data_IF_762054602048
#
_entry.id   IF_762054602048
#
_cell.length_a   1.000
_cell.length_b   1.000
_cell.length_c   1.000
_cell.angle_alpha   90.00
_cell.angle_beta   90.00
_cell.angle_gamma   90.00
#
_symmetry.space_group_name_H-M   'P 1'
#
loop_
_entity.id
_entity.type
_entity.pdbx_description
1 polymer ?
#
# COMPACT_ATOMS: atom_id res chain seq x y z
N UNK A 1 71.71 48.24 -31.55
CA UNK A 1 71.94 48.12 -32.80
C UNK A 1 71.59 46.97 -33.83
N UNK A 2 70.68 46.38 -34.37
CA UNK A 2 69.99 45.81 -35.12
C UNK A 2 70.84 44.35 -35.33
N UNK A 3 69.97 43.00 -34.82
CA UNK A 3 70.46 41.54 -35.48
C UNK A 3 69.28 40.50 -35.45
N UNK A 4 68.38 40.30 -36.40
CA UNK A 4 67.77 39.70 -36.70
C UNK A 4 67.96 38.38 -36.34
N UNK A 5 67.13 37.53 -35.46
CA UNK A 5 67.17 36.07 -35.54
C UNK A 5 65.45 35.63 -35.55
N UNK A 6 65.28 35.20 -36.61
CA UNK A 6 64.07 34.23 -36.78
C UNK A 6 63.98 33.28 -36.41
N UNK A 7 63.32 32.99 -34.83
CA UNK A 7 62.59 31.91 -34.39
C UNK A 7 61.65 31.17 -35.29
N UNK A 8 61.18 30.23 -35.92
CA UNK A 8 60.15 30.10 -36.71
C UNK A 8 59.22 29.40 -35.51
N UNK A 9 57.78 29.94 -35.61
CA UNK A 9 56.79 29.59 -34.72
C UNK A 9 55.95 28.49 -35.93
N UNK A 10 56.05 27.27 -35.32
CA UNK A 10 55.52 26.32 -35.42
C UNK A 10 53.84 26.64 -34.85
N UNK A 11 53.26 27.15 -35.63
CA UNK A 11 51.54 27.38 -35.12
C UNK A 11 51.14 25.54 -35.59
N UNK A 12 50.99 25.12 -34.63
CA UNK A 12 50.15 23.71 -34.98
C UNK A 12 48.82 24.25 -35.61
N UNK A 13 48.47 24.61 -36.65
CA UNK A 13 47.14 25.09 -36.44
C UNK A 13 45.90 23.50 -36.15
N UNK A 14 45.01 24.33 -35.24
CA UNK A 14 43.97 22.97 -34.68
C UNK A 14 42.88 22.25 -35.87
N UNK A 15 43.33 20.91 -36.23
CA UNK A 15 43.01 20.47 -37.12
C UNK A 15 40.76 20.38 -36.87
N UNK A 16 40.62 21.25 -37.61
CA UNK A 16 38.60 21.36 -37.58
C UNK A 16 38.35 20.09 -37.64
N UNK A 17 37.97 19.28 -37.17
CA UNK A 17 37.01 18.05 -37.30
C UNK A 17 35.97 18.28 -38.43
N UNK A 18 35.85 18.04 -39.49
CA UNK A 18 34.83 17.98 -40.59
C UNK A 18 34.74 17.33 -41.69
N UNK A 19 33.53 16.77 -42.15
CA UNK A 19 33.48 15.43 -43.08
C UNK A 19 34.37 16.14 -44.40
N UNK A 20 35.38 14.71 -44.25
CA UNK A 20 36.68 15.24 -45.62
C UNK A 20 35.92 14.03 -46.69
N UNK A 21 35.76 15.17 -47.90
CA UNK A 21 35.40 14.11 -49.38
C UNK A 21 36.47 13.72 -49.79
N UNK A 22 36.65 13.17 -50.52
CA UNK A 22 37.85 12.56 -51.44
C UNK A 22 37.77 13.22 -52.75
N UNK A 23 38.54 13.42 -54.00
CA UNK A 23 38.12 13.78 -54.98
C UNK A 23 37.04 13.17 -55.82
N UNK A 24 36.05 14.20 -56.41
CA UNK A 24 35.09 13.44 -57.37
C UNK A 24 35.96 12.25 -58.33
N UNK A 25 35.16 11.61 -58.39
CA UNK A 25 35.66 10.55 -59.59
C UNK A 25 34.56 10.26 -60.61
N UNK A 26 35.03 10.65 -61.63
CA UNK A 26 33.93 10.61 -63.22
C UNK A 26 34.17 9.81 -63.87
N UNK A 27 33.11 8.88 -64.39
CA UNK A 27 33.15 7.83 -65.35
C UNK A 27 32.08 8.58 -66.34
N UNK A 28 32.48 7.88 -67.52
CA UNK A 28 31.28 8.51 -68.84
C UNK A 28 30.50 7.24 -68.72
N UNK A 29 29.04 7.72 -68.49
CA UNK A 29 28.25 6.96 -68.84
C UNK A 29 27.22 6.62 -70.08
N UNK A 30 27.74 7.72 -70.75
CA UNK A 30 27.16 7.77 -71.86
C UNK A 30 28.21 8.00 -73.31
N UNK A 31 28.85 6.77 -73.61
CA UNK A 31 30.21 6.82 -74.83
C UNK A 31 29.67 7.60 -76.03
N UNK A 32 29.83 8.16 -76.93
CA UNK A 32 29.52 8.21 -77.86
C UNK A 32 30.66 7.49 -79.29
N UNK A 33 30.75 7.07 -80.48
CA UNK A 33 31.42 6.10 -80.83
C UNK A 33 31.57 7.12 -82.04
N UNK A 34 33.19 7.59 -81.81
CA UNK A 34 34.29 7.81 -82.79
C UNK A 34 33.35 7.55 -84.56
N UNK A 35 33.83 8.30 -85.45
CA UNK A 35 33.10 8.27 -86.90
C UNK A 35 33.56 9.39 -87.76
N UNK A 36 33.42 8.96 -88.87
CA UNK A 36 33.77 9.97 -89.88
C UNK A 36 32.25 10.86 -90.40
N UNK A 37 32.16 12.42 -90.24
CA UNK A 37 31.23 13.22 -90.16
C UNK A 37 31.44 14.16 -90.77
N UNK A 38 31.25 14.10 -92.66
CA UNK A 38 31.57 14.97 -93.07
C UNK A 38 33.06 14.97 -94.21
N UNK A 39 33.54 13.53 -93.83
CA UNK A 39 34.78 13.39 -94.28
C UNK A 39 35.99 13.53 -93.50
N UNK A 40 36.30 14.25 -92.10
CA UNK A 40 36.88 14.75 -90.85
C UNK A 40 36.63 13.78 -89.94
N UNK A 41 37.49 12.88 -89.32
CA UNK A 41 37.17 11.87 -88.30
C UNK A 41 37.02 12.49 -86.94
N UNK A 42 36.50 12.16 -86.33
CA UNK A 42 35.96 12.58 -85.02
C UNK A 42 36.36 11.13 -84.09
N UNK A 43 37.35 11.46 -83.27
CA UNK A 43 37.59 10.85 -81.86
C UNK A 43 36.23 9.99 -81.00
N UNK A 44 36.42 9.06 -80.82
CA UNK A 44 35.09 8.63 -79.61
C UNK A 44 35.20 9.98 -78.58
N UNK A 45 34.03 9.89 -77.60
CA UNK A 45 34.00 11.10 -76.53
C UNK A 45 33.09 10.70 -76.25
N UNK A 46 32.53 11.32 -74.34
CA UNK A 46 31.79 10.69 -74.18
C UNK A 46 30.74 12.19 -73.87
N UNK A 47 29.76 11.66 -74.05
CA UNK A 47 28.34 12.63 -73.93
C UNK A 47 28.02 13.44 -72.58
N UNK A 48 27.67 12.39 -71.87
CA UNK A 48 27.28 12.38 -70.41
C UNK A 48 28.40 12.06 -69.28
N UNK A 49 28.82 12.42 -68.18
CA UNK A 49 29.49 12.05 -66.85
C UNK A 49 29.54 12.18 -65.79
N UNK A 50 29.01 10.96 -65.02
CA UNK A 50 28.71 10.71 -63.74
C UNK A 50 29.97 10.95 -62.98
N UNK A 51 29.46 11.74 -61.55
CA UNK A 51 30.66 11.85 -61.07
C UNK A 51 30.31 11.47 -59.12
N UNK A 52 31.06 10.33 -58.53
CA UNK A 52 30.47 10.03 -57.50
C UNK A 52 32.05 10.15 -56.78
N UNK A 53 31.81 10.67 -55.47
CA UNK A 53 32.57 10.81 -54.00
C UNK A 53 32.18 10.27 -53.34
N UNK A 54 33.45 10.15 -52.08
CA UNK A 54 33.51 9.49 -50.59
C UNK A 54 33.27 10.51 -50.03
N UNK A 55 32.80 10.64 -48.80
CA UNK A 55 33.35 11.63 -47.54
C UNK A 55 33.00 10.62 -46.36
N UNK A 56 33.92 11.08 -45.74
CA UNK A 56 34.17 10.43 -44.46
C UNK A 56 34.11 11.50 -43.43
N UNK A 57 33.36 11.13 -42.32
CA UNK A 57 33.30 11.73 -40.75
C UNK A 57 34.31 11.24 -40.18
N UNK A 58 35.16 11.68 -39.81
CA UNK A 58 36.27 10.99 -38.39
C UNK A 58 35.88 10.96 -37.03
N UNK A 59 34.81 12.57 -36.95
CA UNK A 59 34.28 12.92 -35.31
C UNK A 59 32.43 13.26 -35.73
N UNK A 60 32.24 12.11 -35.62
CA UNK A 60 30.63 12.39 -36.01
C UNK A 60 30.06 12.63 -34.59
N UNK A 61 28.98 13.88 -34.41
CA UNK A 61 28.63 13.88 -33.06
C UNK A 61 28.10 12.79 -32.30
N UNK A 62 28.24 12.76 -31.44
CA UNK A 62 27.24 11.48 -30.40
C UNK A 62 26.48 11.88 -29.64
N UNK A 63 25.28 12.46 -29.43
CA UNK A 63 24.47 12.66 -28.35
C UNK A 63 24.65 11.37 -27.22
N UNK A 64 24.88 10.45 -27.69
CA UNK A 64 24.40 9.11 -26.42
C UNK A 64 25.37 8.67 -25.79
N UNK A 65 26.95 9.52 -25.76
CA UNK A 65 28.13 9.33 -24.89
C UNK A 65 27.72 9.12 -23.52
N UNK A 66 27.04 9.61 -22.97
CA UNK A 66 26.71 9.75 -21.27
C UNK A 66 25.88 8.37 -21.30
N UNK A 67 24.49 7.92 -22.05
CA UNK A 67 23.95 6.87 -21.92
C UNK A 67 25.04 5.49 -22.21
N UNK A 68 25.52 5.60 -23.17
CA UNK A 68 25.99 4.53 -24.06
C UNK A 68 27.69 4.14 -22.86
N UNK A 69 27.72 4.81 -21.98
CA UNK A 69 28.67 4.64 -20.84
C UNK A 69 28.24 4.53 -19.82
N UNK A 70 26.96 4.22 -19.55
CA UNK A 70 26.66 3.85 -18.08
C UNK A 70 26.35 2.36 -18.09
N UNK A 71 27.09 1.68 -16.94
CA UNK A 71 26.30 0.37 -16.53
C UNK A 71 24.81 0.13 -16.16
N UNK A 72 24.29 0.96 -16.14
CA UNK A 72 22.61 0.91 -15.96
C UNK A 72 21.90 0.82 -16.97
N UNK A 73 22.31 1.35 -17.90
CA UNK A 73 21.64 1.77 -19.72
C UNK A 73 21.90 0.71 -20.59
N UNK A 74 20.89 -0.09 -21.35
CA UNK A 74 21.19 -1.11 -22.30
C UNK A 74 20.70 -0.28 -23.69
N UNK A 75 21.31 -0.83 -24.53
CA UNK A 75 20.85 -0.22 -25.75
C UNK A 75 19.64 -1.60 -26.43
N UNK A 76 18.71 -0.60 -26.25
CA UNK A 76 17.57 -1.79 -27.28
C UNK A 76 17.29 -1.64 -28.76
N UNK A 77 17.33 -0.49 -29.12
CA UNK A 77 17.79 -0.14 -30.48
C UNK A 77 18.42 0.82 -31.49
N UNK A 78 18.97 0.37 -32.29
CA UNK A 78 19.93 1.41 -33.08
C UNK A 78 19.05 1.19 -34.28
N UNK A 79 19.02 2.58 -35.27
CA UNK A 79 17.84 2.82 -36.57
C UNK A 79 18.42 3.88 -37.43
N UNK A 80 18.44 3.56 -38.28
CA UNK A 80 18.94 4.73 -39.33
C UNK A 80 17.59 5.51 -39.42
N UNK A 81 18.40 7.30 -38.68
CA UNK A 81 16.94 8.60 -38.78
C UNK A 81 16.96 9.10 -39.78
N UNK A 82 18.34 9.18 -40.95
CA UNK A 82 17.99 9.87 -41.45
C UNK A 82 19.46 9.10 -42.97
N UNK A 83 17.95 8.25 -44.18
CA UNK A 83 19.14 7.86 -45.32
C UNK A 83 19.49 9.14 -46.52
N UNK A 84 20.07 8.82 -47.16
CA UNK A 84 20.26 9.87 -48.35
C UNK A 84 21.46 8.96 -48.70
N UNK A 85 20.84 8.45 -50.59
CA UNK A 85 21.11 7.72 -51.23
C UNK A 85 21.72 6.36 -50.94
N UNK A 86 20.69 5.89 -50.21
CA UNK A 86 21.10 4.38 -49.88
C UNK A 86 22.44 4.36 -48.82
N UNK A 87 22.66 5.42 -48.12
CA UNK A 87 23.69 5.44 -46.62
C UNK A 87 23.22 5.95 -45.71
N UNK A 88 23.43 5.47 -44.51
CA UNK A 88 22.65 5.97 -43.21
C UNK A 88 23.25 7.43 -42.94
N UNK A 89 22.83 8.31 -42.89
CA UNK A 89 23.91 9.48 -41.95
C UNK A 89 23.64 9.77 -41.13
N UNK A 90 22.62 9.65 -39.86
CA UNK A 90 22.07 9.80 -38.95
C UNK A 90 21.71 8.58 -38.23
N UNK A 91 21.88 8.21 -37.07
CA UNK A 91 21.27 7.17 -36.55
C UNK A 91 20.71 7.40 -35.23
N UNK A 92 19.38 6.78 -35.16
CA UNK A 92 19.15 7.07 -34.04
C UNK A 92 18.85 5.78 -32.89
N UNK A 93 19.74 6.29 -31.38
CA UNK A 93 19.52 4.85 -30.54
C UNK A 93 18.81 5.05 -29.41
N UNK A 94 17.78 4.41 -28.85
CA UNK A 94 17.15 4.07 -27.75
C UNK A 94 17.53 3.17 -26.70
N UNK A 95 17.63 3.55 -25.53
CA UNK A 95 18.10 2.77 -24.78
C UNK A 95 17.20 2.74 -23.67
N UNK A 96 17.39 1.90 -22.76
CA UNK A 96 16.38 1.50 -21.50
C UNK A 96 17.59 1.16 -20.37
N UNK A 97 17.00 2.02 -19.24
CA UNK A 97 17.93 2.65 -17.92
C UNK A 97 17.46 2.13 -16.53
N UNK A 98 17.75 1.13 -16.07
CA UNK A 98 17.26 0.85 -14.86
C UNK A 98 18.19 1.08 -13.54
N UNK A 99 17.34 2.07 -12.72
CA UNK A 99 18.23 2.74 -11.57
C UNK A 99 19.49 4.01 -11.47
N UNK A 100 19.04 4.72 -12.67
CA UNK A 100 19.78 5.02 -13.16
C UNK A 100 19.70 7.01 -13.17
N UNK A 101 20.08 7.77 -12.32
CA UNK A 101 20.09 9.36 -11.39
C UNK A 101 20.59 10.28 -12.35
N UNK A 102 22.27 9.92 -13.11
CA UNK A 102 22.63 10.45 -13.92
C UNK A 102 22.14 11.54 -14.80
N UNK A 103 22.16 12.60 -15.33
CA UNK A 103 21.97 13.75 -16.17
C UNK A 103 22.40 12.90 -17.31
N UNK A 104 21.85 12.58 -18.10
CA UNK A 104 22.23 11.90 -19.39
C UNK A 104 21.97 13.36 -20.84
N UNK A 105 22.20 14.29 -20.88
CA UNK A 105 21.96 15.03 -21.67
C UNK A 105 23.13 15.28 -22.73
N UNK A 106 22.83 15.30 -23.70
CA UNK A 106 21.70 15.85 -24.54
C UNK A 106 20.66 14.90 -24.91
N UNK A 107 20.92 13.86 -24.38
CA UNK A 107 19.91 12.69 -24.81
C UNK A 107 18.81 12.67 -23.90
N UNK A 108 17.73 13.29 -24.39
CA UNK A 108 15.63 12.96 -24.02
C UNK A 108 15.33 11.72 -23.58
N UNK A 109 14.35 12.13 -22.35
CA UNK A 109 13.99 10.93 -21.89
C UNK A 109 12.31 11.27 -22.04
N UNK A 110 12.19 9.68 -22.95
CA UNK A 110 11.30 10.27 -23.94
C UNK A 110 9.85 9.16 -22.91
N UNK A 111 10.24 7.99 -22.16
CA UNK A 111 9.59 6.96 -21.22
C UNK A 111 10.15 6.86 -19.86
N UNK A 112 9.33 7.21 -18.81
CA UNK A 112 9.54 6.59 -17.44
C UNK A 112 8.74 5.80 -17.64
N UNK A 113 9.26 4.41 -16.89
CA UNK A 113 8.30 3.65 -16.36
C UNK A 113 8.74 3.14 -14.42
N UNK A 114 8.11 2.74 -14.31
CA UNK A 114 8.11 2.30 -12.65
C UNK A 114 8.08 0.76 -12.53
N UNK A 115 8.92 -0.18 -11.81
CA UNK A 115 8.43 -1.61 -12.12
C UNK A 115 8.09 -1.71 -10.45
N UNK A 116 7.53 -3.09 -9.94
CA UNK A 116 7.00 -3.73 -8.72
C UNK A 116 8.51 -3.10 -7.75
N UNK A 117 7.69 -2.14 -6.66
CA UNK A 117 8.56 -1.91 -5.85
C UNK A 117 9.41 -2.87 -4.57
N UNK A 118 10.52 -2.88 -4.61
CA UNK A 118 10.44 -4.21 -3.69
C UNK A 118 11.63 -3.13 -2.15
N UNK A 119 10.79 -3.42 -1.06
CA UNK A 119 11.53 -3.14 -0.05
C UNK A 119 11.76 -3.99 0.97
N UNK A 120 13.32 -3.52 1.46
CA UNK A 120 13.72 -4.94 2.45
C UNK A 120 13.94 -4.27 3.71
N UNK A 121 14.10 -4.77 4.78
CA UNK A 121 14.41 -3.80 6.37
C UNK A 121 15.69 -4.75 6.25
N UNK A 122 16.87 -4.49 6.16
CA UNK A 122 17.92 -4.68 7.21
C UNK A 122 17.72 -4.86 8.80
N UNK A 123 17.65 -6.11 8.93
CA UNK A 123 17.44 -6.61 10.46
C UNK A 123 18.85 -7.02 11.38
N UNK A 124 19.86 -5.84 11.61
CA UNK A 124 20.63 -5.95 12.27
C UNK A 124 20.62 -6.87 13.75
N UNK A 125 19.03 -6.66 14.41
CA UNK A 125 18.81 -7.21 15.96
C UNK A 125 19.06 -8.77 15.89
N UNK A 126 18.71 -9.41 14.56
CA UNK A 126 18.21 -10.90 14.82
C UNK A 126 19.24 -11.89 15.17
N UNK A 127 20.00 -11.44 15.45
CA UNK A 127 20.95 -12.15 16.92
C UNK A 127 20.99 -11.95 18.30
N UNK A 128 20.77 -10.64 18.54
CA UNK A 128 19.71 -10.30 19.67
C UNK A 128 18.32 -10.80 19.62
N UNK A 129 17.57 -10.65 18.64
CA UNK A 129 16.34 -11.42 19.05
C UNK A 129 16.45 -12.98 19.44
N UNK A 130 17.23 -13.55 19.01
CA UNK A 130 17.66 -14.95 18.79
C UNK A 130 18.37 -15.75 20.02
N UNK A 131 18.96 -14.79 20.84
CA UNK A 131 19.88 -15.01 22.35
C UNK A 131 18.73 -14.83 23.60
N UNK A 132 18.46 -16.17 23.67
CA UNK A 132 17.53 -16.17 25.21
C UNK A 132 18.25 -15.42 26.23
N UNK A 133 19.40 -15.27 26.53
CA UNK A 133 20.32 -14.29 27.31
C UNK A 133 19.34 -12.93 27.25
N UNK A 134 18.88 -12.59 25.70
CA UNK A 134 18.79 -11.09 25.85
C UNK A 134 16.92 -10.56 26.08
N UNK A 135 16.79 -9.73 26.44
CA UNK A 135 15.17 -9.24 26.25
C UNK A 135 15.44 -7.84 25.61
N UNK A 136 14.07 -8.07 24.92
CA UNK A 136 13.85 -7.00 24.02
C UNK A 136 13.57 -5.64 25.07
N UNK A 137 14.02 -4.32 25.11
CA UNK A 137 13.47 -3.33 25.76
C UNK A 137 12.49 -2.40 25.31
N UNK A 138 13.39 -1.52 24.39
CA UNK A 138 12.15 -0.46 23.72
C UNK A 138 12.55 -0.57 21.98
N UNK A 139 12.02 0.02 21.78
CA UNK A 139 12.74 0.59 20.54
C UNK A 139 12.21 2.23 20.03
N UNK A 140 13.35 2.71 19.87
CA UNK A 140 13.39 4.35 19.05
C UNK A 140 13.46 4.51 17.69
N UNK A 141 13.16 5.55 17.45
CA UNK A 141 13.06 6.01 16.27
C UNK A 141 14.45 6.95 15.85
N UNK A 142 15.20 6.48 15.02
CA UNK A 142 16.30 7.38 14.70
C UNK A 142 16.25 8.09 13.51
N UNK A 143 15.72 7.74 12.50
CA UNK A 143 14.89 8.37 11.31
C UNK A 143 13.69 8.46 11.12
N UNK A 144 12.52 9.57 11.29
CA UNK A 144 11.83 9.59 11.47
C UNK A 144 10.68 9.18 10.30
N UNK A 145 9.60 10.25 10.39
CA UNK A 145 8.60 10.33 8.84
C UNK A 145 9.28 11.17 8.09
N UNK A 146 9.12 10.81 6.66
CA UNK A 146 10.00 11.88 5.58
C UNK A 146 9.77 11.17 4.42
N UNK A 147 8.98 11.83 3.36
CA UNK A 147 9.33 11.90 1.95
C UNK A 147 10.44 11.93 1.67
N UNK A 148 11.00 10.56 1.11
CA UNK A 148 12.30 10.76 0.38
C UNK A 148 12.35 10.28 -1.33
N UNK A 149 12.82 10.80 -2.49
CA UNK A 149 13.07 10.58 -3.78
C UNK A 149 14.00 9.59 -4.13
N UNK A 150 13.73 8.87 -4.54
CA UNK A 150 14.30 8.16 -4.81
C UNK A 150 13.77 7.67 -6.10
N UNK A 151 15.18 7.46 -7.00
CA UNK A 151 14.80 7.01 -8.69
C UNK A 151 13.80 8.01 -9.06
N UNK A 152 13.75 8.90 -8.73
CA UNK A 152 12.80 10.11 -9.24
C UNK A 152 11.09 9.52 -8.69
N UNK A 153 11.10 9.00 -8.13
CA UNK A 153 9.73 8.69 -7.14
C UNK A 153 9.84 9.09 -5.80
N UNK A 154 8.85 9.72 -5.40
CA UNK A 154 8.73 10.27 -4.01
C UNK A 154 8.21 8.99 -3.39
N UNK A 155 8.67 8.57 -2.58
CA UNK A 155 8.38 7.40 -1.57
C UNK A 155 8.39 7.55 0.66
N UNK A 156 6.95 7.91 1.07
CA UNK A 156 6.80 7.98 2.36
C UNK A 156 7.18 7.20 3.14
N UNK A 157 7.74 7.10 3.74
CA UNK A 157 8.14 6.23 4.96
C UNK A 157 7.38 7.28 6.60
N UNK A 158 6.89 6.00 7.46
CA UNK A 158 6.82 6.75 9.04
C UNK A 158 7.97 6.90 9.98
N UNK A 159 9.12 5.62 9.57
CA UNK A 159 10.32 6.01 9.90
C UNK A 159 11.40 5.14 8.68
N UNK A 160 12.54 5.66 8.59
CA UNK A 160 13.52 5.34 7.68
C UNK A 160 14.83 4.39 8.26
N UNK A 161 14.90 4.82 10.06
CA UNK A 161 15.86 3.92 10.52
C UNK A 161 14.95 4.40 11.98
N UNK A 162 15.35 2.62 12.79
CA UNK A 162 14.69 2.61 14.04
C UNK A 162 16.03 1.87 14.34
N UNK A 163 16.27 1.74 16.15
CA UNK A 163 16.98 1.16 17.05
C UNK A 163 16.06 -0.15 17.86
N UNK A 164 16.85 -0.97 18.04
CA UNK A 164 16.11 -1.69 19.39
C UNK A 164 17.18 -1.70 20.44
N UNK A 165 16.13 -1.48 21.42
CA UNK A 165 17.28 -1.50 22.87
C UNK A 165 17.02 -3.39 23.27
N UNK A 166 18.21 -3.57 23.86
CA UNK A 166 18.11 -5.03 24.79
C UNK A 166 18.79 -4.97 25.97
N UNK A 167 17.90 -5.69 26.78
CA UNK A 167 18.96 -5.72 28.26
C UNK A 167 19.22 -6.90 27.89
N UNK A 168 20.46 -7.58 28.35
CA UNK A 168 21.09 -8.69 27.95
C UNK A 168 21.88 -9.42 29.79
N UNK A 169 21.41 -10.28 29.87
CA UNK A 169 21.79 -10.69 31.20
C UNK A 169 23.55 -11.78 30.84
N UNK A 170 24.46 -10.86 30.76
CA UNK A 170 25.54 -11.54 30.46
C UNK A 170 25.91 -12.35 31.75
N UNK A 171 26.86 -13.10 31.95
CA UNK A 171 27.23 -14.69 32.94
C UNK A 171 28.22 -14.18 33.69
N UNK A 172 27.85 -13.26 34.90
CA UNK A 172 28.46 -12.47 35.89
C UNK A 172 27.86 -13.02 36.81
N UNK A 173 28.35 -13.23 37.92
CA UNK A 173 27.82 -14.30 39.26
C UNK A 173 26.34 -13.34 39.31
N UNK A 174 25.44 -14.55 39.49
CA UNK A 174 24.04 -14.32 39.79
C UNK A 174 24.15 -13.29 41.28
N UNK A 175 23.78 -12.44 41.49
CA UNK A 175 23.56 -11.94 42.91
C UNK A 175 21.91 -12.55 43.68
N UNK A 176 22.29 -13.17 44.30
CA UNK A 176 21.26 -14.34 45.45
C UNK A 176 20.73 -12.78 45.86
N UNK A 177 19.50 -12.37 45.72
CA UNK A 177 18.60 -11.52 46.24
C UNK A 177 17.33 -11.84 47.40
N UNK A 178 17.68 -13.08 47.34
CA UNK A 178 16.71 -14.10 48.34
C UNK A 178 16.95 -13.95 49.15
N UNK A 179 18.16 -13.63 50.09
CA UNK A 179 19.12 -13.86 50.79
C UNK A 179 18.43 -12.67 52.55
N UNK A 180 17.23 -11.78 52.34
CA UNK A 180 16.70 -11.08 52.80
C UNK A 180 15.20 -11.84 53.62
N UNK A 181 14.96 -12.63 52.81
CA UNK A 181 13.66 -13.42 52.62
C UNK A 181 14.16 -14.52 53.41
N UNK A 182 15.53 -14.99 53.34
CA UNK A 182 15.51 -16.59 53.89
C UNK A 182 16.40 -16.35 54.87
N UNK A 183 16.61 -15.05 55.41
CA UNK A 183 16.89 -14.92 56.72
C UNK A 183 15.62 -14.54 57.94
N UNK A 184 14.87 -14.06 57.51
CA UNK A 184 13.58 -13.91 57.97
C UNK A 184 12.84 -15.79 58.47
N UNK A 185 12.85 -15.54 59.49
CA UNK A 185 12.33 -17.05 60.67
C UNK A 185 10.87 -16.86 60.56
N UNK A 186 10.24 -16.18 60.02
CA UNK A 186 8.75 -15.71 59.08
C UNK A 186 8.55 -16.39 58.29
N UNK A 187 9.64 -16.34 57.48
CA UNK A 187 9.24 -16.96 55.62
C UNK A 187 9.39 -18.71 55.95
N UNK A 188 8.80 -19.03 55.11
CA UNK A 188 9.04 -20.59 54.81
C UNK A 188 8.50 -20.57 53.00
N UNK A 189 9.86 -21.18 52.35
CA UNK A 189 9.85 -21.74 51.47
C UNK A 189 8.52 -22.21 50.77
N UNK A 190 7.66 -21.75 49.79
CA UNK A 190 6.42 -22.80 48.77
C UNK A 190 7.11 -23.39 47.95
N UNK A 191 7.84 -23.26 46.98
CA UNK A 191 7.85 -23.58 45.74
C UNK A 191 9.11 -23.09 45.44
N UNK A 192 9.95 -23.57 44.50
CA UNK A 192 11.56 -23.33 43.63
C UNK A 192 11.14 -23.68 42.36
N UNK A 193 10.74 -22.46 40.99
CA UNK A 193 11.00 -22.87 39.71
C UNK A 193 12.37 -22.32 38.92
N UNK A 194 12.45 -23.37 37.86
CA UNK A 194 13.53 -23.15 37.43
C UNK A 194 13.77 -22.25 36.50
N UNK A 195 14.52 -21.24 36.50
CA UNK A 195 14.20 -20.01 35.41
C UNK A 195 15.30 -20.76 34.45
N UNK A 196 16.27 -21.01 34.56
CA UNK A 196 17.84 -21.51 33.56
C UNK A 196 17.88 -23.18 33.61
N UNK A 197 17.90 -23.68 32.96
CA UNK A 197 18.14 -25.08 32.96
C UNK A 197 19.29 -24.94 31.89
N UNK A 198 20.36 -26.06 31.98
CA UNK A 198 21.82 -25.98 31.10
C UNK A 198 22.19 -27.34 31.92
N UNK A 199 22.46 -27.86 30.29
CA UNK A 199 22.65 -29.58 30.55
C UNK A 199 21.95 -30.26 31.58
N UNK A 200 20.66 -30.34 32.02
CA UNK A 200 19.91 -30.87 32.66
C UNK A 200 20.25 -30.42 34.42
N UNK A 201 20.86 -29.21 34.32
CA UNK A 201 20.99 -28.97 35.71
C UNK A 201 20.09 -27.49 36.07
N UNK A 202 19.33 -26.98 36.42
CA UNK A 202 19.14 -25.92 37.22
C UNK A 202 19.83 -24.70 37.36
N UNK A 203 20.46 -23.87 37.24
CA UNK A 203 21.25 -23.07 37.50
C UNK A 203 21.15 -21.21 37.99
N UNK A 204 19.53 -21.21 38.01
CA UNK A 204 18.80 -20.60 38.40
C UNK A 204 17.40 -21.05 38.87
N UNK A 205 17.15 -20.86 40.19
CA UNK A 205 16.12 -19.90 40.81
C UNK A 205 15.10 -19.16 41.08
N UNK A 206 14.20 -19.61 40.79
CA UNK A 206 12.57 -18.96 41.39
C UNK A 206 11.97 -19.16 42.75
N UNK A 207 12.05 -18.65 43.73
CA UNK A 207 11.75 -18.83 45.26
C UNK A 207 10.56 -18.08 46.10
N UNK A 208 9.65 -18.93 45.79
CA UNK A 208 8.21 -18.28 46.73
C UNK A 208 8.61 -18.54 47.67
N UNK A 209 8.36 -17.59 48.84
CA UNK A 209 8.29 -17.80 50.41
C UNK A 209 7.12 -17.30 50.36
N UNK A 210 6.35 -17.71 51.49
CA UNK A 210 5.31 -17.30 52.24
C UNK A 210 5.64 -16.88 53.70
N UNK A 211 5.80 -15.45 54.08
CA UNK A 211 5.77 -15.00 54.86
C UNK A 211 5.07 -14.41 55.51
N UNK A 212 4.72 -14.93 57.25
CA UNK A 212 3.61 -14.34 58.16
C UNK A 212 3.15 -16.09 58.58
N UNK A 213 3.64 -16.03 59.98
CA UNK A 213 2.36 -16.62 60.98
C UNK A 213 1.41 -16.22 61.89
N UNK A 214 0.38 -15.92 61.32
CA UNK A 214 -0.77 -14.96 62.07
C UNK A 214 -2.09 -15.22 61.28
N UNK A 215 -2.96 -16.13 62.02
CA UNK A 215 -4.18 -16.43 61.89
C UNK A 215 -5.00 -15.88 60.19
N UNK A 216 -5.24 -16.66 59.23
CA UNK A 216 -5.80 -16.34 57.90
C UNK A 216 -6.93 -15.66 58.44
N UNK A 217 -7.75 -14.83 57.79
CA UNK A 217 -8.88 -14.60 57.20
C UNK A 217 -8.24 -13.29 56.33
N UNK A 218 -7.88 -13.56 55.28
CA UNK A 218 -8.47 -12.52 54.08
C UNK A 218 -9.30 -12.81 53.26
N UNK A 219 -10.29 -11.93 53.26
CA UNK A 219 -11.58 -11.75 53.33
C UNK A 219 -11.59 -10.56 51.55
N UNK A 220 -11.68 -11.19 50.78
CA UNK A 220 -11.52 -10.65 49.54
C UNK A 220 -12.31 -9.56 49.17
N UNK A 221 -12.21 -8.12 49.69
CA UNK A 221 -12.88 -7.53 48.89
C UNK A 221 -12.24 -6.46 47.91
N UNK A 222 -12.18 -6.03 47.05
CA UNK A 222 -11.37 -5.93 45.88
C UNK A 222 -11.83 -4.03 46.74
N UNK A 223 -11.55 -3.73 47.20
CA UNK A 223 -11.08 -2.23 47.14
C UNK A 223 -9.89 -1.37 46.58
N UNK A 224 -10.56 -0.75 45.59
CA UNK A 224 -9.42 0.58 44.81
C UNK A 224 -7.86 0.90 45.90
N UNK A 225 -6.69 0.08 45.59
CA UNK A 225 -5.75 0.42 46.18
C UNK A 225 -5.40 2.11 45.85
N UNK A 226 -5.48 2.70 46.66
CA UNK A 226 -5.00 4.17 46.67
C UNK A 226 -3.37 4.46 47.04
N UNK A 227 -2.44 3.91 45.79
CA UNK A 227 -1.28 4.93 46.43
C UNK A 227 -1.58 6.52 46.61
N UNK A 228 -1.15 6.63 48.18
CA UNK A 228 -1.06 7.85 48.76
C UNK A 228 0.27 8.19 49.27
N UNK A 229 1.14 9.54 48.59
CA UNK A 229 2.12 10.57 48.81
C UNK A 229 1.74 11.16 50.41
N UNK A 230 1.71 10.90 51.50
CA UNK A 230 1.77 12.06 52.82
C UNK A 230 0.14 11.94 52.82
N UNK A 231 -0.62 13.23 52.83
CA UNK A 231 -1.85 13.31 52.72
C UNK A 231 -2.78 13.55 51.72
N UNK A 232 -1.81 13.86 50.47
CA UNK A 232 -2.78 13.82 49.37
C UNK A 232 -2.48 12.19 48.70
N UNK A 233 -4.13 10.99 48.32
CA UNK A 233 -4.46 10.71 47.78
C UNK A 233 -4.64 10.96 46.49
N UNK A 234 -4.42 11.00 45.02
CA UNK A 234 -4.93 10.95 43.94
C UNK A 234 -5.27 10.03 43.30
N UNK A 235 -6.07 9.53 43.44
CA UNK A 235 -7.06 8.36 42.49
C UNK A 235 -6.60 8.87 41.21
N UNK A 236 -5.53 7.61 40.15
CA UNK A 236 -5.82 7.89 38.58
C UNK A 236 -7.10 7.61 38.28
N UNK A 237 -8.04 8.94 37.82
CA UNK A 237 -9.72 8.08 37.42
C UNK A 237 -8.56 7.71 36.02
N UNK A 238 -9.26 6.35 35.82
CA UNK A 238 -9.20 5.78 34.46
C UNK A 238 -9.83 6.29 33.20
N UNK A 239 -9.23 6.80 32.23
CA UNK A 239 -9.08 7.38 31.04
C UNK A 239 -10.44 6.16 30.68
N UNK A 240 -11.34 6.57 30.22
CA UNK A 240 -12.24 5.84 29.34
C UNK A 240 -11.40 6.36 27.95
N UNK A 241 -11.32 5.29 27.99
CA UNK A 241 -11.06 5.68 26.13
C UNK A 241 -12.52 5.34 25.24
N UNK A 242 -12.49 6.41 25.05
CA UNK A 242 -13.55 6.31 23.92
C UNK A 242 -13.29 6.02 22.22
N UNK A 243 -11.94 5.68 22.28
CA UNK A 243 -11.60 4.80 21.30
C UNK A 243 -11.87 3.10 20.94
N UNK A 244 -12.51 2.54 22.08
CA UNK A 244 -12.88 0.96 21.99
C UNK A 244 -14.00 1.02 21.25
N UNK A 245 -14.82 1.73 21.37
CA UNK A 245 -16.42 2.00 20.39
C UNK A 245 -15.74 2.37 18.64
N UNK A 246 -14.75 3.20 18.71
CA UNK A 246 -14.51 3.09 16.70
C UNK A 246 -13.47 2.08 16.44
N UNK A 247 -12.66 1.38 17.76
CA UNK A 247 -11.83 0.15 17.18
C UNK A 247 -12.42 -1.30 16.86
N UNK A 248 -13.55 -1.24 17.92
CA UNK A 248 -14.56 -2.33 17.77
C UNK A 248 -15.28 -2.76 16.21
N UNK A 249 -15.68 -1.14 16.13
CA UNK A 249 -16.78 -1.36 14.60
C UNK A 249 -15.54 -1.29 13.44
N UNK A 250 -14.55 -0.88 13.76
CA UNK A 250 -13.29 -1.34 12.51
C UNK A 250 -13.13 -2.60 12.04
N UNK A 251 -13.56 -3.63 13.12
CA UNK A 251 -13.42 -5.07 12.89
C UNK A 251 -14.54 -5.49 12.00
N UNK A 252 -16.09 -4.55 12.53
CA UNK A 252 -17.25 -5.33 11.61
C UNK A 252 -16.95 -4.64 10.33
N UNK A 253 -15.97 -3.77 9.56
CA UNK A 253 -15.91 -2.93 8.46
C UNK A 253 -15.21 -4.05 7.55
N UNK A 254 -13.74 -4.49 8.77
CA UNK A 254 -13.32 -5.07 8.18
C UNK A 254 -13.64 -6.87 7.51
N UNK A 255 -14.82 -7.39 8.31
CA UNK A 255 -15.44 -8.22 8.27
C UNK A 255 -16.58 -8.06 6.75
N UNK A 256 -16.62 -6.87 6.84
CA UNK A 256 -18.01 -6.70 5.87
C UNK A 256 -16.91 -6.63 4.22
N UNK A 257 -15.50 -5.93 3.99
CA UNK A 257 -14.37 -6.04 3.41
C UNK A 257 -14.28 -7.13 2.82
N UNK A 258 -13.65 -8.16 3.51
CA UNK A 258 -13.64 -9.61 3.56
C UNK A 258 -15.05 -10.27 3.22
N UNK A 259 -15.97 -10.46 3.65
CA UNK A 259 -17.00 -10.71 2.79
C UNK A 259 -16.87 -10.72 1.12
N UNK A 260 -17.32 -9.33 1.18
CA UNK A 260 -17.29 -8.62 -0.06
C UNK A 260 -16.20 -9.45 -1.27
N UNK A 261 -14.75 -9.24 -0.72
CA UNK A 261 -13.54 -10.03 -1.32
C UNK A 261 -14.19 -11.42 -1.83
N UNK A 262 -14.24 -12.48 -0.87
CA UNK A 262 -14.52 -13.53 -1.24
C UNK A 262 -15.83 -13.89 -1.77
N UNK A 263 -16.43 -12.70 -1.98
CA UNK A 263 -17.76 -12.93 -2.67
C UNK A 263 -17.48 -12.92 -4.17
N UNK A 264 -16.64 -12.24 -4.73
CA UNK A 264 -16.19 -11.92 -5.92
C UNK A 264 -14.85 -13.19 -6.48
N UNK A 265 -14.22 -13.66 -5.56
CA UNK A 265 -13.22 -14.72 -6.13
C UNK A 265 -12.55 -14.35 -7.19
N UNK A 266 -11.95 -12.68 -6.98
CA UNK A 266 -10.43 -12.39 -7.99
C UNK A 266 -9.38 -12.58 -7.42
N UNK A 267 -8.32 -12.91 -8.28
CA UNK A 267 -7.03 -12.97 -7.44
C UNK A 267 -6.32 -11.72 -7.69
N UNK A 268 -6.65 -10.42 -8.35
CA UNK A 268 -6.76 -9.06 -8.93
C UNK A 268 -6.82 -8.06 -8.15
N UNK A 269 -6.18 -7.65 -7.26
CA UNK A 269 -6.19 -6.84 -6.59
C UNK A 269 -6.85 -5.23 -6.89
N UNK A 270 -6.54 -5.05 -8.70
CA UNK A 270 -7.30 -4.29 -9.14
C UNK A 270 -8.66 -4.32 -9.63
N UNK A 271 -9.51 -5.46 -9.22
CA UNK A 271 -10.37 -5.77 -9.25
C UNK A 271 -11.70 -5.43 -8.48
N UNK A 272 -10.95 -5.49 -7.13
CA UNK A 272 -11.38 -5.75 -5.74
C UNK A 272 -12.78 -4.20 -5.57
N UNK A 273 -14.00 -5.07 -5.67
CA UNK A 273 -14.84 -3.79 -5.02
C UNK A 273 -15.34 -3.85 -3.73
N UNK A 274 -15.66 -2.95 -2.72
CA UNK A 274 -15.73 -2.81 -1.64
C UNK A 274 -17.33 -2.31 -1.60
N UNK A 275 -17.94 -2.34 -0.60
CA UNK A 275 -19.49 -1.96 0.02
C UNK A 275 -20.03 -1.52 -1.19
N UNK A 276 -20.45 -2.84 -1.92
CA UNK A 276 -21.13 -3.30 -3.11
C UNK A 276 -22.60 -2.96 -2.87
N UNK A 277 -23.24 -2.27 -3.57
CA UNK A 277 -24.41 -1.35 -3.43
C UNK A 277 -25.76 -1.69 -5.03
N UNK A 278 -26.80 -2.15 -4.42
CA UNK A 278 -27.77 -2.86 -5.53
C UNK A 278 -28.76 -1.98 -5.13
N UNK A 279 -29.64 -1.73 -6.76
CA UNK A 279 -30.76 -0.57 -7.25
C UNK A 279 -32.27 -1.81 -6.58
N UNK A 280 -32.80 -1.36 -5.23
CA UNK A 280 -34.18 -2.23 -4.91
C UNK A 280 -35.11 -1.05 -5.14
N UNK A 281 -35.88 -1.71 -5.67
CA UNK A 281 -37.56 -0.66 -5.51
C UNK A 281 -38.90 -1.18 -4.49
N UNK A 282 -39.38 -0.04 -3.62
CA UNK A 282 -40.45 -0.72 -2.88
C UNK A 282 -41.90 0.34 -3.59
N UNK A 283 -43.00 -0.32 -3.47
CA UNK A 283 -44.70 0.44 -4.23
C UNK A 283 -45.27 0.46 -2.70
N UNK A 284 -45.74 2.10 -2.48
CA UNK A 284 -46.84 2.05 -1.88
C UNK A 284 -48.06 2.45 -2.45
N UNK A 285 -48.82 1.73 -2.17
CA UNK A 285 -50.50 2.05 -2.80
C UNK A 285 -51.36 2.15 -1.41
N UNK A 286 -52.94 2.66 -1.58
CA UNK A 286 -53.75 3.08 -0.33
C UNK A 286 -54.18 1.47 -0.02
N UNK A 287 -53.98 1.59 1.84
CA UNK A 287 -54.07 0.07 2.37
C UNK A 287 -52.91 -0.22 2.28
N UNK A 288 -51.90 -0.54 1.95
CA UNK A 288 -51.04 -1.27 1.57
C UNK A 288 -49.59 -0.17 1.30
N UNK A 289 -48.02 -0.53 2.18
CA UNK A 289 -46.78 -0.27 1.83
C UNK A 289 -45.82 -1.38 2.23
N UNK A 290 -45.11 -1.48 1.30
CA UNK A 290 -44.46 -2.32 1.04
C UNK A 290 -42.71 -2.34 1.62
N UNK A 291 -42.92 -0.45 1.59
CA UNK A 291 -41.42 -0.30 2.21
C UNK A 291 -41.30 -0.48 3.42
N UNK A 292 -42.45 -0.32 3.97
CA UNK A 292 -42.46 -0.88 5.85
C UNK A 292 -42.91 -1.62 6.28
N UNK A 293 -43.21 -2.86 5.58
CA UNK A 293 -44.44 -3.82 5.59
C UNK A 293 -45.49 -3.61 6.17
N UNK A 294 -46.12 -2.36 6.49
CA UNK A 294 -47.54 -1.53 6.89
C UNK A 294 -48.77 -1.87 5.91
N UNK A 295 -50.24 -1.62 6.94
CA UNK A 295 -50.90 -1.12 5.93
C UNK A 295 -52.02 -2.55 6.44
N UNK A 296 -53.26 -2.71 6.17
CA UNK A 296 -54.61 -3.60 6.41
C UNK A 296 -54.72 -4.49 4.97
N UNK A 297 -54.25 -4.05 4.04
CA UNK A 297 -53.82 -5.21 2.97
C UNK A 297 -52.59 -5.98 2.87
N UNK A 298 -51.94 -5.73 3.67
CA UNK A 298 -50.63 -6.76 3.07
C UNK A 298 -51.09 -8.26 3.65
N UNK A 299 -51.65 -8.54 4.84
CA UNK A 299 -51.59 -10.15 4.93
C UNK A 299 -52.52 -10.49 3.95
N UNK A 300 -53.41 -9.95 2.94
CA UNK A 300 -54.42 -10.39 1.68
C UNK A 300 -53.78 -10.34 0.64
N UNK A 301 -52.11 -9.07 0.49
CA UNK A 301 -51.67 -9.37 -0.96
C UNK A 301 -50.72 -8.77 -0.82
N UNK A 302 -49.82 -9.92 -0.46
CA UNK A 302 -48.16 -9.55 -0.11
C UNK A 302 -47.32 -8.54 -0.63
N UNK A 303 -46.46 -7.76 0.12
CA UNK A 303 -45.44 -7.77 -0.95
C UNK A 303 -44.70 -8.71 -0.88
N UNK A 304 -43.68 -8.40 -2.18
CA UNK A 304 -42.67 -9.47 -3.00
C UNK A 304 -41.36 -9.51 -2.36
N UNK A 305 -40.86 -11.10 -2.26
CA UNK A 305 -39.87 -11.00 -1.40
C UNK A 305 -38.47 -10.09 -1.38
N UNK A 306 -38.37 -9.30 -2.77
CA UNK A 306 -37.43 -8.17 -2.40
C UNK A 306 -37.77 -7.27 -2.28
N UNK A 307 -39.24 -6.90 -1.84
CA UNK A 307 -39.77 -5.90 -1.23
C UNK A 307 -39.58 -5.91 -0.11
N UNK A 308 -39.80 -7.30 1.00
CA UNK A 308 -39.41 -7.51 2.41
C UNK A 308 -38.23 -7.56 2.38
N UNK A 309 -36.69 -7.61 1.97
CA UNK A 309 -35.53 -7.87 2.23
C UNK A 309 -35.40 -6.48 2.28
N UNK A 310 -35.63 -5.67 1.07
CA UNK A 310 -35.97 -4.18 1.05
C UNK A 310 -36.29 -3.25 2.16
N UNK A 311 -37.37 -3.90 3.07
CA UNK A 311 -38.18 -3.31 4.15
C UNK A 311 -36.84 -3.48 5.31
N UNK A 312 -36.46 -4.99 5.53
CA UNK A 312 -35.89 -5.29 6.22
C UNK A 312 -33.91 -4.55 6.56
N UNK A 313 -33.62 -4.48 5.45
CA UNK A 313 -32.39 -3.58 4.89
C UNK A 313 -32.75 -2.29 5.65
N UNK A 314 -34.33 -1.20 5.33
CA UNK A 314 -34.45 -0.12 5.38
C UNK A 314 -34.72 -0.04 7.23
N UNK A 315 -35.17 -0.91 7.94
CA UNK A 315 -34.74 -1.32 9.65
C UNK A 315 -33.68 -1.11 9.77
N UNK A 316 -33.22 -1.51 9.29
CA UNK A 316 -31.32 -2.28 9.80
C UNK A 316 -30.45 -1.06 9.62
N UNK A 317 -31.16 0.15 8.70
CA UNK A 317 -30.34 1.61 8.48
C UNK A 317 -29.63 1.24 7.22
N UNK A 318 -29.48 0.31 6.56
CA UNK A 318 -28.51 -0.02 5.54
C UNK A 318 -28.95 -0.39 3.89
N UNK A 319 -29.43 1.59 4.10
CA UNK A 319 -30.57 2.06 2.36
C UNK A 319 -30.46 3.21 2.84
N UNK A 320 -29.83 3.66 1.68
CA UNK A 320 -29.88 5.25 0.84
C UNK A 320 -31.14 5.46 0.14
N UNK A 321 -31.65 6.68 0.47
CA UNK A 321 -33.38 6.86 -0.41
C UNK A 321 -32.63 7.93 -1.71
N UNK A 322 -32.97 7.13 -3.07
CA UNK A 322 -32.65 8.08 -4.52
C UNK A 322 -33.64 8.80 -4.55
N UNK A 323 -34.96 8.34 -4.87
CA UNK A 323 -35.97 9.31 -5.13
C UNK A 323 -37.16 8.24 -5.52
N UNK A 324 -38.47 9.08 -5.46
CA UNK A 324 -39.45 8.42 -6.01
C UNK A 324 -39.94 8.81 -7.19
N UNK A 325 -40.75 7.69 -7.95
CA UNK A 325 -41.71 8.10 -9.14
C UNK A 325 -43.37 7.56 -9.15
N UNK A 326 -44.04 8.07 -9.97
CA UNK A 326 -45.44 7.77 -9.69
C UNK A 326 -45.70 6.57 -11.01
N UNK A 327 -45.71 5.45 -10.24
CA UNK A 327 -46.12 4.61 -11.31
C UNK A 327 -47.66 4.56 -11.78
N UNK A 328 -48.74 5.02 -10.54
CA UNK A 328 -50.34 4.90 -11.42
C UNK A 328 -51.00 6.27 -10.89
N UNK A 329 -51.45 6.56 -12.00
CA UNK A 329 -51.73 7.76 -11.56
C UNK A 329 -53.96 7.73 -12.06
N UNK A 330 -54.48 8.07 -10.93
CA UNK A 330 -55.89 8.37 -11.44
C UNK A 330 -56.61 9.45 -10.75
N UNK A 331 -57.08 9.95 -11.61
CA UNK A 331 -57.52 11.56 -11.68
C UNK A 331 -56.58 12.44 -11.02
N UNK A 332 -55.77 12.44 -12.12
CA UNK A 332 -55.10 13.21 -11.49
C UNK A 332 -53.74 12.86 -10.37
N UNK A 333 -54.46 12.24 -9.66
CA UNK A 333 -53.22 11.92 -8.32
C UNK A 333 -52.85 10.54 -8.21
N UNK A 334 -51.39 10.21 -7.82
CA UNK A 334 -50.65 9.18 -7.83
C UNK A 334 -51.38 8.22 -6.85
N UNK A 335 -51.38 7.11 -7.26
CA UNK A 335 -52.32 5.94 -6.21
C UNK A 335 -51.50 4.92 -6.42
N UNK A 336 -50.03 4.95 -6.61
CA UNK A 336 -49.19 3.75 -6.76
C UNK A 336 -47.84 4.59 -7.04
N UNK A 337 -47.08 4.68 -5.93
CA UNK A 337 -45.62 5.52 -5.57
C UNK A 337 -44.57 4.26 -5.71
N UNK A 338 -43.48 4.02 -6.37
CA UNK A 338 -42.10 3.66 -6.58
C UNK A 338 -41.45 4.50 -5.81
N UNK A 339 -40.56 4.03 -5.05
CA UNK A 339 -39.51 4.32 -4.07
C UNK A 339 -38.45 3.80 -4.56
N UNK A 340 -37.28 4.19 -4.91
CA UNK A 340 -35.85 3.31 -5.40
C UNK A 340 -34.89 3.81 -4.52
N UNK A 341 -34.02 2.65 -3.44
CA UNK A 341 -33.24 2.94 -2.45
C UNK A 341 -31.28 2.00 -2.99
N UNK A 342 -30.66 2.28 -3.03
CA UNK A 342 -29.20 1.69 -2.95
C UNK A 342 -29.45 1.17 -1.84
N UNK A 343 -29.48 -0.34 -2.09
CA UNK A 343 -29.42 -1.23 -0.70
C UNK A 343 -27.59 -2.14 -0.62
N UNK A 344 -27.57 -1.90 1.14
CA UNK A 344 -25.87 -2.29 1.59
C UNK A 344 -26.14 -3.45 1.92
N UNK A 345 -24.85 -3.87 2.23
CA UNK A 345 -25.06 -5.25 3.24
C UNK A 345 -24.77 -4.83 4.57
N UNK A 346 -24.49 -3.77 5.40
CA UNK A 346 -24.52 -3.33 6.62
C UNK A 346 -25.21 -1.53 6.00
N UNK A 347 -25.46 -0.74 7.47
CA UNK A 347 -25.57 0.58 7.71
C UNK A 347 -24.06 0.85 7.69
N UNK A 348 -22.69 0.29 7.91
CA UNK A 348 -21.59 0.94 7.78
C UNK A 348 -20.98 1.09 6.50
N UNK A 349 -21.42 0.07 5.00
CA UNK A 349 -21.84 0.22 3.70
C UNK A 349 -22.19 1.82 3.28
N UNK A 350 -23.67 1.71 3.81
CA UNK A 350 -24.52 3.05 3.52
C UNK A 350 -23.87 4.28 3.92
N UNK A 351 -23.47 4.52 5.58
CA UNK A 351 -22.67 5.66 5.35
C UNK A 351 -21.46 5.80 5.10
N UNK A 352 -20.73 4.97 4.49
CA UNK A 352 -19.15 5.18 4.10
C UNK A 352 -19.42 5.69 2.26
N UNK A 353 -20.18 5.14 1.99
CA UNK A 353 -21.01 5.85 0.66
C UNK A 353 -21.39 6.64 0.34
N UNK A 354 -22.29 7.41 1.22
CA UNK A 354 -22.40 8.62 1.85
C UNK A 354 -21.60 9.35 1.96
N UNK A 355 -20.76 9.41 3.09
CA UNK A 355 -19.71 10.06 3.33
C UNK A 355 -18.33 10.22 2.10
N UNK A 356 -18.07 9.31 1.23
CA UNK A 356 -17.72 9.05 0.19
C UNK A 356 -18.05 10.24 -1.03
N UNK A 357 -19.03 10.02 -1.28
CA UNK A 357 -19.66 10.94 -1.69
C UNK A 357 -19.69 12.14 -1.60
N UNK A 358 -20.03 12.91 -0.58
CA UNK A 358 -19.14 13.88 -0.02
C UNK A 358 -18.20 14.44 -0.25
N UNK A 359 -17.12 13.52 -0.69
CA UNK A 359 -15.38 13.84 -0.86
C UNK A 359 -15.71 13.98 -2.28
N UNK A 360 -15.90 13.04 -2.91
CA UNK A 360 -15.87 12.56 -4.44
C UNK A 360 -16.66 13.40 -5.58
N UNK A 361 -17.78 13.62 -4.51
CA UNK A 361 -18.99 14.20 -5.45
C UNK A 361 -19.81 13.62 -6.68
N UNK A 362 -19.78 11.88 -6.53
CA UNK A 362 -20.11 11.27 -6.88
C UNK A 362 -21.60 11.22 -6.71
N UNK A 363 -22.86 11.47 -8.18
CA UNK A 363 -23.88 11.50 -7.75
C UNK A 363 -24.86 9.97 -7.53
N UNK A 364 -25.60 10.21 -6.68
CA UNK A 364 -26.97 8.65 -6.90
C UNK A 364 -27.66 8.78 -8.03
N UNK A 365 -27.52 9.38 -8.84
CA UNK A 365 -28.66 9.19 -10.04
C UNK A 365 -30.06 9.52 -9.79
N UNK A 366 -31.36 8.86 -10.39
CA UNK A 366 -32.26 9.13 -9.58
C UNK A 366 -33.16 8.01 -9.73
N UNK A 367 -34.42 8.54 -9.35
CA UNK A 367 -35.54 6.99 -9.14
C UNK A 367 -35.03 5.52 -10.52
N UNK A 368 -35.24 6.54 -11.58
CA UNK A 368 -35.52 5.36 -12.39
C UNK A 368 -33.89 4.87 -13.14
N UNK A 369 -32.94 5.82 -12.50
CA UNK A 369 -32.20 4.60 -12.72
C UNK A 369 -30.24 5.49 -11.42
N UNK A 370 -30.54 4.58 -10.63
CA UNK A 370 -29.67 4.64 -9.30
C UNK A 370 -28.44 4.36 -9.36
N UNK A 371 -27.58 4.68 -9.18
CA UNK A 371 -26.28 4.55 -9.04
C UNK A 371 -25.78 4.35 -7.80
N UNK A 372 -25.69 3.16 -7.64
CA UNK A 372 -25.53 2.23 -6.26
C UNK A 372 -23.88 1.58 -6.55
N UNK A 373 -23.27 2.45 -7.01
CA UNK A 373 -21.68 1.87 -7.02
C UNK A 373 -20.82 1.20 -5.88
N UNK A 374 -19.92 0.48 -6.20
CA UNK A 374 -18.92 0.05 -5.16
C UNK A 374 -18.11 0.74 -4.90
N UNK A 375 -16.62 1.03 -4.07
CA UNK A 375 -15.46 1.95 -4.30
C UNK A 375 -14.31 0.72 -4.22
N UNK A 376 -13.47 0.78 -5.12
CA UNK A 376 -11.97 0.92 -5.09
C UNK A 376 -11.16 0.88 -4.65
N UNK A 377 -10.02 -0.32 -4.83
CA UNK A 377 -8.66 -0.04 -3.69
C UNK A 377 -8.17 1.53 -4.28
N UNK A 378 -8.33 1.99 -5.32
CA UNK A 378 -7.42 3.41 -5.74
C UNK A 378 -8.61 4.46 -5.44
N UNK A 379 -10.13 4.37 -5.38
CA UNK A 379 -11.13 5.34 -4.77
C UNK A 379 -10.70 5.36 -3.24
N UNK A 380 -10.43 4.04 -2.33
CA UNK A 380 -10.07 4.23 -0.80
C UNK A 380 -9.11 4.86 -0.55
N UNK A 381 -7.65 4.83 -1.53
CA UNK A 381 -6.77 5.78 -1.34
C UNK A 381 -6.60 7.21 -1.57
N UNK A 382 -8.16 7.89 -2.36
CA UNK A 382 -7.86 9.39 -2.58
C UNK A 382 -8.88 9.80 -1.85
N UNK A 383 -9.79 8.65 -0.59
CA UNK A 383 -11.16 9.27 0.37
C UNK A 383 -9.98 9.66 1.45
N UNK A 384 -10.14 10.85 1.98
CA UNK A 384 -9.78 11.07 3.55
C UNK A 384 -10.65 10.57 4.28
N UNK A 385 -10.10 9.09 5.44
CA UNK A 385 -11.04 8.69 6.06
C UNK A 385 -10.99 9.46 7.51
N UNK A 386 -10.34 9.86 7.75
CA UNK A 386 -10.60 11.25 9.24
C UNK A 386 -10.93 12.32 8.94
N UNK A 387 -11.31 12.43 7.90
CA UNK A 387 -12.35 13.60 7.46
C UNK A 387 -14.16 13.02 7.70
N UNK A 388 -14.04 11.50 7.51
CA UNK A 388 -15.41 11.25 7.51
C UNK A 388 -16.15 11.08 9.18
N UNK A 389 -17.53 11.37 8.61
CA UNK A 389 -18.59 11.09 9.69
C UNK A 389 -19.22 9.59 9.48
N UNK A 390 -18.64 8.94 10.80
CA UNK A 390 -18.89 7.59 11.13
C UNK A 390 -20.01 7.36 12.71
N UNK A 391 -20.37 8.39 12.99
CA UNK A 391 -20.90 8.23 14.44
C UNK A 391 -22.26 7.75 14.66
N UNK A 392 -23.61 7.61 13.46
CA UNK A 392 -24.16 7.22 13.38
C UNK A 392 -24.23 5.55 13.33
N UNK A 393 -22.87 4.97 13.62
CA UNK A 393 -22.59 3.76 13.37
C UNK A 393 -21.90 3.22 14.59
N UNK A 394 -20.81 4.11 15.33
CA UNK A 394 -20.17 4.09 16.61
C UNK A 394 -21.81 4.22 17.54
N UNK A 395 -22.26 4.68 17.59
CA UNK A 395 -23.19 5.00 18.67
C UNK A 395 -24.27 4.38 18.99
N UNK A 396 -24.48 3.52 17.93
CA UNK A 396 -24.89 2.26 17.96
C UNK A 396 -24.04 0.95 18.56
N UNK A 397 -22.97 1.00 17.54
CA UNK A 397 -22.43 -0.10 18.05
C UNK A 397 -21.82 -0.43 19.39
N UNK A 398 -21.58 0.62 19.87
CA UNK A 398 -21.29 1.01 21.52
C UNK A 398 -22.36 0.90 22.63
N UNK A 399 -23.43 1.20 21.88
CA UNK A 399 -24.73 0.81 22.73
C UNK A 399 -25.14 -0.82 22.95
N UNK A 400 -24.68 -1.23 21.79
CA UNK A 400 -24.78 -2.59 21.68
C UNK A 400 -23.55 -3.48 22.20
N UNK A 401 -22.43 -3.25 21.85
CA UNK A 401 -21.28 -3.58 23.03
C UNK A 401 -21.65 -3.69 24.32
N UNK A 402 -22.11 -4.56 24.98
CA UNK A 402 -22.10 -4.87 26.21
C UNK A 402 -20.29 -5.84 26.46
N UNK A 403 -19.39 -4.58 26.90
CA UNK A 403 -18.41 -4.86 27.49
C UNK A 403 -18.30 -6.33 28.10
N UNK A 404 -17.53 -7.47 27.96
CA UNK A 404 -17.32 -8.55 28.77
C UNK A 404 -16.90 -8.52 30.30
N UNK A 405 -17.79 -8.46 30.72
CA UNK A 405 -17.26 -9.03 32.48
C UNK A 405 -16.22 -9.91 32.02
N UNK A 406 -15.34 -9.75 33.26
CA UNK A 406 -14.48 -10.73 33.80
C UNK A 406 -14.01 -11.94 33.46
N UNK A 407 -15.41 -12.73 33.94
CA UNK A 407 -15.95 -13.79 33.70
C UNK A 407 -16.35 -14.47 32.43
N UNK A 408 -17.07 -13.36 31.45
CA UNK A 408 -17.33 -13.80 30.10
C UNK A 408 -15.63 -14.13 28.96
N UNK A 409 -14.76 -13.18 29.85
CA UNK A 409 -13.39 -13.60 28.78
C UNK A 409 -13.28 -14.82 29.43
N UNK A 410 -13.34 -15.44 30.97
CA UNK A 410 -13.23 -16.70 31.32
C UNK A 410 -13.49 -17.82 30.75
N UNK A 411 -14.78 -17.89 30.46
CA UNK A 411 -15.76 -18.36 29.77
C UNK A 411 -15.15 -18.78 28.59
N UNK A 412 -14.82 -17.95 27.75
CA UNK A 412 -14.47 -17.53 26.08
C UNK A 412 -13.27 -18.67 26.45
N UNK A 413 -12.61 -18.30 26.95
CA UNK A 413 -10.54 -19.11 26.72
C UNK A 413 -11.23 -19.86 27.86
N UNK A 414 -12.03 -20.85 28.49
CA UNK A 414 -11.80 -22.15 28.60
C UNK A 414 -12.63 -22.80 28.16
N UNK A 415 -13.46 -22.50 27.52
CA UNK A 415 -14.45 -23.04 26.04
C UNK A 415 -13.51 -23.46 24.88
N UNK A 416 -12.55 -22.54 25.03
CA UNK A 416 -11.46 -22.54 23.42
C UNK A 416 -9.73 -23.36 23.77
N UNK A 417 -9.50 -23.25 25.00
CA UNK A 417 -8.41 -24.10 25.29
C UNK A 417 -8.76 -24.82 26.58
N UNK A 418 -7.88 -26.43 25.95
CA UNK A 418 -8.34 -27.48 26.90
C UNK A 418 -7.35 -27.44 28.31
N UNK A 419 -8.54 -28.22 28.76
CA UNK A 419 -7.77 -28.16 29.97
C UNK A 419 -6.47 -28.83 30.53
N UNK A 420 -5.45 -28.19 31.39
CA UNK A 420 -4.06 -29.09 31.04
C UNK A 420 -4.55 -30.71 31.52
N UNK A 421 -5.45 -31.00 31.92
CA UNK A 421 -5.62 -32.32 32.70
C UNK A 421 -5.89 -33.67 31.42
N UNK A 422 -6.21 -32.65 29.97
CA UNK A 422 -6.23 -33.84 28.95
C UNK A 422 -5.65 -34.16 28.01
N UNK A 423 -4.11 -33.54 28.61
CA UNK A 423 -2.82 -34.50 27.57
C UNK A 423 -2.51 -35.42 28.23
N UNK A 424 -3.51 -36.72 27.77
CA UNK A 424 -3.13 -37.93 28.02
C UNK A 424 -1.96 -38.29 26.70
N UNK A 425 -0.62 -38.44 26.65
CA UNK A 425 0.05 -38.74 25.81
C UNK A 425 -0.04 -40.47 25.73
N UNK A 426 -0.59 -40.61 24.85
CA UNK A 426 -0.50 -42.28 24.38
C UNK A 426 1.33 -42.42 24.31
N UNK A 427 1.83 -43.21 25.23
CA UNK A 427 2.62 -44.05 24.86
C UNK A 427 3.64 -44.37 25.72
N UNK A 428 3.48 -45.13 26.89
CA UNK A 428 4.60 -45.41 27.73
C UNK A 428 4.44 -46.65 28.19
N UNK A 429 4.70 -47.94 27.44
CA UNK A 429 4.74 -49.27 28.43
C UNK A 429 6.50 -49.54 28.65
#
# INVERSE_FOLDING_TARGET
>A
MRGIAAAAWLAAGAATAGVTCGPVAWSCVEEVPGGTVGGVPVAAYCAAWEGFRTCIDDNPANECVAVGQSPRCEEISSECAVWNHGLCEQTRKEFECLNENGDMAPAVIFRTGFGDVEETIDDQCAALDADPACRYEDTRVIEGEETRTINRMDFFRSWWRRARDYVCHGGGAFVDDCGEVEDDASCTLMGEDCIVEVEGNCTEYDRHYICGGGDGSFETECTPINICVGDTCTGIEQETSEDFGLASSWLNVLNEMVADVRAQGTDDPSEVRFFVGAQEECDHQPGRNCCDLDGVLEGIIPCSARQRDLALKRQAGATHFVGRRCDRKVFGQCIKRVYTYCTYNSRFSRVFQEQARLQTGWSWGSSGNASCRHVTLSDMYNLDLQAMDFGEVFDEALAEAQVPVQQDIVDFLDSRLPDPGDFVVPGME
#
